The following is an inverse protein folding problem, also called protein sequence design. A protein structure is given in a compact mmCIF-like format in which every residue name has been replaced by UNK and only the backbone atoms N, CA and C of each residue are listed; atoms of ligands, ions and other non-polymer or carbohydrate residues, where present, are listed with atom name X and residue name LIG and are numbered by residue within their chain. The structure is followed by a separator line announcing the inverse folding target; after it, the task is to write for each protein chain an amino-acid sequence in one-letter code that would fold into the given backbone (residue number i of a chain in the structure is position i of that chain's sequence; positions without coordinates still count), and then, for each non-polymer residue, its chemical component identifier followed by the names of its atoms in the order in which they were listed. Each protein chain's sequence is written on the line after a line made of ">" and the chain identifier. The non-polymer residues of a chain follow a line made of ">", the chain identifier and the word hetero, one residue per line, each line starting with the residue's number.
data_IF_226085404105
#
_entry.id   IF_226085404105
#
_cell.length_a   1.000
_cell.length_b   1.000
_cell.length_c   1.000
_cell.angle_alpha   90.00
_cell.angle_beta   90.00
_cell.angle_gamma   90.00
#
_symmetry.space_group_name_H-M   'P 1'
#
loop_
_entity.id
_entity.type
_entity.pdbx_description
1 polymer ?
#
# COMPACT_ATOMS: atom_id res chain seq x y z
N UNK A 1 7.24 7.67 -10.90
CA UNK A 1 7.65 6.61 -9.57
C UNK A 1 7.10 6.02 -8.65
N UNK A 2 6.70 5.18 -8.31
CA UNK A 2 6.27 4.36 -7.73
C UNK A 2 6.82 4.94 -6.40
N UNK A 3 5.49 4.69 -5.11
CA UNK A 3 5.47 4.81 -3.47
C UNK A 3 6.27 3.64 -3.08
N UNK A 4 7.66 3.97 -3.15
CA UNK A 4 8.49 2.62 -2.49
C UNK A 4 8.54 2.39 -0.80
N UNK A 5 7.70 1.27 -0.28
CA UNK A 5 8.10 1.14 0.99
C UNK A 5 9.06 -0.44 1.12
N UNK A 6 9.35 -0.17 2.71
CA UNK A 6 10.27 -1.19 3.58
C UNK A 6 9.34 -1.63 4.54
N UNK A 7 9.15 -2.98 4.85
CA UNK A 7 8.82 -3.31 6.54
C UNK A 7 9.89 -4.27 7.47
N UNK A 8 10.15 -4.46 8.11
CA UNK A 8 10.38 -5.21 9.05
C UNK A 8 9.85 -5.17 9.98
N UNK A 9 9.62 -7.18 9.79
CA UNK A 9 8.74 -7.93 11.54
C UNK A 9 8.55 -9.16 10.51
N UNK A 10 7.09 -9.74 11.57
CA UNK A 10 6.53 -10.89 11.61
C UNK A 10 6.06 -10.57 9.75
N UNK A 11 5.66 -11.83 9.70
CA UNK A 11 4.80 -12.10 7.89
C UNK A 11 4.50 -13.42 8.17
N UNK A 12 3.09 -13.28 7.39
CA UNK A 12 1.82 -14.86 7.75
C UNK A 12 1.11 -14.71 6.25
N UNK A 13 0.98 -15.53 6.13
CA UNK A 13 -0.15 -15.62 4.88
C UNK A 13 -1.66 -15.41 5.85
N UNK A 14 -2.68 -14.63 5.17
CA UNK A 14 -3.42 -14.11 5.81
C UNK A 14 -4.59 -15.39 6.34
N UNK A 15 -5.54 -15.71 7.33
CA UNK A 15 -6.30 -16.11 7.21
C UNK A 15 -7.12 -16.51 6.25
N UNK A 16 -8.12 -17.02 5.97
CA UNK A 16 -9.31 -17.78 5.24
C UNK A 16 -10.27 -17.26 5.96
N UNK A 17 -11.04 -16.83 5.09
CA UNK A 17 -12.53 -15.95 5.49
C UNK A 17 -13.76 -16.92 4.78
N UNK A 18 -15.21 -16.83 5.39
CA UNK A 18 -15.97 -17.36 4.65
C UNK A 18 -16.25 -16.61 3.20
N UNK A 19 -16.06 -15.38 2.82
CA UNK A 19 -15.52 -14.78 1.81
C UNK A 19 -14.80 -14.60 1.00
N UNK A 20 -13.70 -14.90 1.82
CA UNK A 20 -12.03 -14.12 0.97
C UNK A 20 -11.36 -15.44 1.00
N UNK A 21 -10.58 -16.08 0.14
CA UNK A 21 -9.38 -16.85 0.67
C UNK A 21 -8.20 -15.88 0.34
N UNK A 22 -7.26 -16.23 1.00
CA UNK A 22 -5.80 -15.47 1.47
C UNK A 22 -5.05 -15.89 0.07
N UNK A 23 -5.70 -16.98 -0.51
CA UNK A 23 -4.64 -17.52 -1.89
C UNK A 23 -5.86 -18.02 -2.83
N UNK A 24 -6.02 -17.50 -3.64
CA UNK A 24 -7.06 -17.83 -4.42
C UNK A 24 -6.44 -17.42 -6.29
N UNK A 25 -6.74 -18.20 -7.30
CA UNK A 25 -6.77 -17.98 -8.11
C UNK A 25 -8.87 -17.95 -8.92
N UNK A 26 -8.44 -16.43 -9.82
CA UNK A 26 -9.98 -16.29 -10.61
C UNK A 26 -9.92 -16.23 -11.99
N UNK A 27 -10.65 -16.33 -12.52
CA UNK A 27 -10.93 -16.35 -14.12
C UNK A 27 -11.42 -15.34 -14.42
N UNK A 28 -10.81 -14.48 -15.76
CA UNK A 28 -11.34 -13.38 -15.60
C UNK A 28 -12.41 -14.03 -16.79
N UNK A 29 -13.66 -13.09 -16.97
CA UNK A 29 -14.56 -12.69 -18.35
C UNK A 29 -13.52 -12.99 -20.22
N UNK A 30 -12.44 -12.35 -19.91
CA UNK A 30 -11.57 -12.25 -21.10
C UNK A 30 -10.43 -13.47 -21.31
N UNK A 31 -10.77 -14.37 -20.38
CA UNK A 31 -10.07 -15.75 -20.34
C UNK A 31 -8.57 -15.46 -19.91
N UNK A 32 -8.36 -14.19 -18.99
CA UNK A 32 -7.15 -14.41 -18.17
C UNK A 32 -7.46 -15.10 -16.69
N UNK A 33 -6.25 -15.63 -16.33
CA UNK A 33 -6.08 -15.92 -14.52
C UNK A 33 -5.91 -14.90 -13.72
N UNK A 34 -6.52 -14.38 -13.01
CA UNK A 34 -6.18 -13.46 -11.97
C UNK A 34 -5.55 -14.50 -10.78
N UNK A 35 -4.27 -14.22 -9.91
CA UNK A 35 -3.90 -15.04 -8.89
C UNK A 35 -3.88 -13.67 -8.01
N UNK A 36 -3.65 -14.13 -6.72
CA UNK A 36 -3.79 -13.07 -5.38
C UNK A 36 -3.39 -13.80 -4.19
N UNK A 37 -2.05 -13.26 -3.87
CA UNK A 37 -1.98 -13.83 -2.16
C UNK A 37 -1.98 -12.39 -0.95
N UNK A 38 -2.68 -13.16 -0.23
CA UNK A 38 -2.74 -11.56 0.71
C UNK A 38 -2.48 -12.22 2.14
N UNK A 39 -1.66 -10.81 2.77
CA UNK A 39 -0.57 -11.83 3.63
C UNK A 39 -0.67 -10.20 4.76
N UNK A 40 -0.16 -10.95 6.31
CA UNK A 40 0.09 -10.02 7.23
C UNK A 40 1.71 -9.74 7.82
N UNK A 41 1.53 -8.36 7.99
CA UNK A 41 2.71 -8.07 8.43
C UNK A 41 2.78 -7.10 9.32
N UNK A 42 3.02 -7.99 10.77
CA UNK A 42 3.65 -7.25 11.87
C UNK A 42 4.87 -6.66 12.20
N UNK A 43 4.63 -5.00 12.20
CA UNK A 43 5.92 -4.62 12.24
C UNK A 43 5.95 -3.89 13.64
N UNK A 44 6.55 -4.28 15.01
CA UNK A 44 6.22 -3.28 15.96
C UNK A 44 4.92 -3.51 16.82
N UNK A 45 3.70 -2.43 16.36
CA UNK A 45 2.96 -2.19 17.21
C UNK A 45 2.13 -1.94 15.65
N UNK A 46 2.09 -1.97 14.29
CA UNK A 46 1.68 -1.86 13.01
C UNK A 46 1.35 -3.38 12.34
N UNK A 47 0.12 -2.94 12.13
CA UNK A 47 -0.51 -4.12 11.22
C UNK A 47 -1.05 -3.50 9.90
N UNK A 48 0.10 -4.39 8.79
CA UNK A 48 -0.57 -4.04 7.76
C UNK A 48 -1.07 -5.34 6.25
N UNK A 49 -1.43 -5.10 5.75
CA UNK A 49 -1.88 -6.07 4.87
C UNK A 49 -1.49 -6.42 3.73
N UNK A 50 -0.19 -6.26 3.37
CA UNK A 50 0.48 -6.91 1.88
C UNK A 50 -0.40 -7.70 0.72
N UNK A 51 0.24 -7.29 -0.23
CA UNK A 51 -0.47 -8.40 -1.03
C UNK A 51 0.83 -8.68 -2.72
N UNK A 52 0.68 -10.13 -3.18
CA UNK A 52 0.93 -10.15 -4.54
C UNK A 52 -0.20 -10.74 -5.28
N UNK A 53 -0.37 -9.60 -6.62
CA UNK A 53 -1.20 -9.72 -7.29
C UNK A 53 -1.11 -10.43 -8.78
N UNK A 54 -0.89 -11.45 -9.26
CA UNK A 54 -0.78 -11.78 -10.67
C UNK A 54 -1.94 -12.02 -11.49
N UNK A 55 -1.43 -11.80 -12.76
CA UNK A 55 -2.12 -11.25 -13.88
C UNK A 55 -1.52 -12.15 -15.20
N UNK A 56 -1.98 -13.49 -15.70
CA UNK A 56 -2.01 -14.16 -16.27
C UNK A 56 -2.73 -14.09 -18.06
N UNK A 57 -2.72 -13.09 -18.86
CA UNK A 57 -3.62 -13.67 -20.29
C UNK A 57 -3.81 -14.38 -20.82
N UNK A 58 -4.78 -15.65 -20.54
CA UNK A 58 -4.56 -16.61 -21.62
C UNK A 58 -4.72 -16.23 -23.03
N UNK A 59 -4.26 -17.19 -23.51
CA UNK A 59 -4.85 -17.48 -25.29
C UNK A 59 -6.38 -18.20 -24.70
N UNK A 60 -7.39 -17.48 -25.50
CA UNK A 60 -8.14 -18.39 -25.21
C UNK A 60 -8.34 -20.14 -25.97
N UNK A 61 -8.94 -21.02 -25.75
CA UNK A 61 -8.36 -22.37 -25.72
C UNK A 61 -10.16 -22.31 -26.12
N UNK A 62 -9.50 -23.15 -27.40
CA UNK A 62 -11.29 -23.79 -28.04
C UNK A 62 -11.76 -24.57 -27.76
N UNK A 63 -11.89 -25.05 -26.16
CA UNK A 63 -12.26 -26.18 -25.23
C UNK A 63 -12.44 -25.74 -24.07
N UNK A 64 -12.25 -24.62 -23.48
CA UNK A 64 -12.68 -23.37 -22.41
C UNK A 64 -11.48 -23.88 -21.78
N UNK A 65 -10.82 -24.96 -21.62
CA UNK A 65 -9.53 -24.78 -21.19
C UNK A 65 -8.52 -23.89 -20.88
N UNK A 66 -7.70 -23.31 -19.56
CA UNK A 66 -6.51 -22.02 -20.14
C UNK A 66 -5.53 -22.46 -20.15
N UNK A 67 -4.99 -21.99 -21.00
CA UNK A 67 -3.47 -22.55 -21.32
C UNK A 67 -1.90 -21.86 -20.85
N UNK A 68 -1.72 -21.70 -19.63
CA UNK A 68 -1.00 -20.54 -19.35
C UNK A 68 0.20 -20.27 -20.06
N UNK A 69 0.85 -21.82 -20.81
CA UNK A 69 1.78 -21.47 -21.57
C UNK A 69 1.84 -20.71 -22.24
N UNK A 70 0.50 -20.46 -22.94
CA UNK A 70 0.69 -19.68 -23.75
C UNK A 70 0.24 -18.33 -23.74
N UNK A 71 0.24 -17.70 -22.33
CA UNK A 71 0.24 -16.11 -21.90
C UNK A 71 0.91 -15.66 -22.16
N UNK A 72 1.46 -14.08 -22.10
CA UNK A 72 2.12 -13.02 -22.60
C UNK A 72 2.41 -12.74 -21.41
N UNK A 73 3.68 -12.39 -21.02
CA UNK A 73 4.30 -11.80 -19.94
C UNK A 73 5.40 -10.53 -20.59
N UNK A 74 5.00 -8.97 -19.91
CA UNK A 74 5.65 -8.35 -20.30
C UNK A 74 6.62 -7.79 -19.43
N UNK A 75 8.08 -7.93 -19.89
CA UNK A 75 9.10 -7.05 -18.72
C UNK A 75 9.84 -6.03 -19.62
N UNK A 76 10.72 -5.94 -18.89
CA UNK A 76 12.18 -5.21 -19.24
C UNK A 76 13.17 -5.83 -19.31
N UNK A 77 13.88 -5.85 -20.55
CA UNK A 77 15.27 -6.63 -20.57
C UNK A 77 16.50 -5.56 -20.92
N UNK A 78 17.20 -6.04 -19.82
CA UNK A 78 18.81 -4.93 -20.12
C UNK A 78 19.42 -5.81 -21.29
N UNK A 79 20.40 -5.13 -22.03
CA UNK A 79 20.97 -5.04 -23.63
C UNK A 79 22.75 -4.97 -22.66
N UNK A 80 23.39 -5.93 -23.72
CA UNK A 80 25.02 -5.84 -23.48
C UNK A 80 25.71 -4.31 -23.09
N UNK A 81 24.99 -3.56 -23.28
CA UNK A 81 24.95 -1.95 -23.68
C UNK A 81 24.57 -0.99 -22.18
N UNK A 82 23.65 -1.91 -21.80
CA UNK A 82 23.09 -1.46 -20.19
C UNK A 82 21.70 -0.84 -20.40
N UNK A 83 21.35 -0.73 -21.89
CA UNK A 83 20.00 -0.42 -22.09
C UNK A 83 18.74 -1.08 -21.65
N UNK A 84 17.54 -0.45 -21.21
CA UNK A 84 16.29 -1.51 -20.82
C UNK A 84 15.65 -1.49 -22.29
N UNK A 85 15.02 -2.30 -22.73
CA UNK A 85 14.41 -2.68 -23.58
C UNK A 85 12.79 -3.35 -23.31
N UNK A 86 11.66 -2.79 -23.20
CA UNK A 86 10.59 -3.51 -23.65
C UNK A 86 10.60 -5.02 -24.13
N UNK A 87 10.25 -6.24 -23.65
CA UNK A 87 9.58 -7.19 -24.06
C UNK A 87 8.97 -8.02 -23.74
N UNK A 88 8.56 -8.69 -24.51
CA UNK A 88 7.09 -9.71 -24.64
C UNK A 88 7.15 -10.94 -25.32
N UNK A 89 7.32 -12.40 -24.21
CA UNK A 89 7.66 -13.32 -24.22
C UNK A 89 6.25 -14.28 -23.85
N UNK A 90 6.39 -15.38 -24.11
CA UNK A 90 5.17 -16.52 -23.56
C UNK A 90 6.04 -17.47 -22.50
N UNK A 91 5.10 -16.96 -21.43
CA UNK A 91 4.79 -17.53 -20.35
C UNK A 91 5.92 -18.95 -19.72
N UNK A 92 5.79 -20.34 -21.22
CA UNK A 92 6.27 -21.31 -21.26
C UNK A 92 8.35 -21.13 -21.55
N UNK A 93 8.22 -19.79 -22.08
CA UNK A 93 9.55 -18.92 -22.62
C UNK A 93 10.41 -18.53 -21.34
N UNK A 94 10.21 -18.44 -20.12
CA UNK A 94 10.46 -17.58 -19.42
C UNK A 94 11.69 -17.39 -18.58
N UNK A 95 11.78 -19.30 -18.75
CA UNK A 95 13.08 -19.36 -18.13
C UNK A 95 14.54 -19.00 -18.64
N UNK A 96 14.48 -18.75 -20.23
CA UNK A 96 14.84 -18.22 -21.55
C UNK A 96 15.32 -16.59 -21.59
N UNK A 97 14.55 -16.02 -20.58
CA UNK A 97 14.36 -14.90 -20.69
C UNK A 97 15.32 -14.23 -19.33
N UNK A 98 14.63 -15.26 -18.10
CA UNK A 98 14.82 -14.53 -16.86
C UNK A 98 16.44 -14.03 -16.46
N UNK A 99 17.67 -14.46 -17.42
CA UNK A 99 18.74 -13.72 -17.10
C UNK A 99 19.13 -11.99 -17.44
N UNK A 100 18.28 -11.72 -18.47
CA UNK A 100 18.55 -10.84 -19.18
C UNK A 100 17.30 -9.61 -18.54
N UNK A 101 16.22 -10.00 -17.31
CA UNK A 101 15.40 -9.19 -16.99
C UNK A 101 16.06 -8.38 -15.96
N UNK A 102 15.42 -7.19 -16.67
CA UNK A 102 16.46 -6.11 -15.08
C UNK A 102 16.30 -6.00 -14.28
N UNK A 103 16.68 -6.38 -12.95
CA UNK A 103 17.41 -6.42 -11.84
C UNK A 103 15.69 -5.92 -10.67
N UNK A 104 15.87 -5.17 -11.17
CA UNK A 104 14.60 -4.00 -10.60
C UNK A 104 12.74 -3.97 -10.60
N UNK A 105 12.81 -5.45 -11.90
CA UNK A 105 11.78 -6.16 -12.66
C UNK A 105 11.36 -7.62 -11.98
N UNK A 106 12.69 -8.25 -10.98
CA UNK A 106 12.23 -9.25 -10.37
C UNK A 106 11.51 -9.39 -9.30
N UNK A 107 10.97 -9.92 -9.02
CA UNK A 107 10.61 -10.80 -8.00
C UNK A 107 11.53 -11.24 -7.16
N UNK A 108 12.02 -11.11 -6.07
CA UNK A 108 12.65 -11.95 -5.43
C UNK A 108 12.31 -12.52 -3.82
N UNK A 109 12.60 -13.62 -3.34
CA UNK A 109 12.77 -14.10 -1.85
C UNK A 109 13.98 -14.68 -1.67
N UNK A 110 14.52 -14.24 -0.67
CA UNK A 110 15.94 -14.36 -0.20
C UNK A 110 15.90 -15.26 1.19
N UNK A 111 16.37 -16.07 1.19
CA UNK A 111 16.62 -16.92 2.94
C UNK A 111 18.15 -17.10 3.29
N UNK A 112 18.54 -17.51 4.23
CA UNK A 112 20.04 -17.65 4.36
C UNK A 112 21.10 -17.77 3.34
N UNK A 113 20.35 -19.26 2.53
CA UNK A 113 21.52 -19.77 1.85
C UNK A 113 20.75 -19.81 0.57
N UNK A 114 19.77 -18.79 -0.22
CA UNK A 114 19.25 -18.92 -1.34
C UNK A 114 18.96 -17.88 -1.94
N UNK A 115 18.47 -17.59 -3.14
CA UNK A 115 17.88 -16.55 -3.59
C UNK A 115 17.31 -16.88 -4.66
N UNK A 116 15.59 -17.33 -4.58
CA UNK A 116 14.61 -17.55 -5.37
C UNK A 116 14.25 -16.04 -6.47
N UNK A 117 14.37 -15.86 -7.77
CA UNK A 117 14.19 -15.11 -8.65
C UNK A 117 13.15 -15.22 -9.50
N UNK A 118 11.93 -14.42 -9.78
CA UNK A 118 10.57 -14.71 -10.30
C UNK A 118 10.23 -13.61 -11.49
N UNK A 119 10.07 -13.98 -12.93
CA UNK A 119 9.41 -12.57 -13.65
C UNK A 119 8.66 -12.30 -13.75
N UNK A 120 7.30 -12.74 -12.68
CA UNK A 120 5.97 -12.68 -12.84
C UNK A 120 5.36 -12.93 -11.38
N UNK A 121 4.62 -11.89 -11.04
CA UNK A 121 3.63 -12.49 -9.89
C UNK A 121 2.99 -13.27 -9.74
N UNK A 122 2.82 -14.20 -11.25
CA UNK A 122 1.78 -15.47 -10.47
C UNK A 122 2.33 -16.72 -10.33
N UNK A 123 3.99 -16.57 -10.20
CA UNK A 123 4.69 -17.57 -10.00
C UNK A 123 5.46 -17.22 -8.79
N UNK A 124 5.45 -16.25 -8.24
CA UNK A 124 5.82 -15.37 -7.14
C UNK A 124 5.26 -16.06 -5.69
N UNK A 125 3.53 -15.79 -5.99
CA UNK A 125 2.90 -15.91 -5.12
C UNK A 125 2.62 -17.09 -4.72
N UNK A 126 2.75 -17.97 -5.80
CA UNK A 126 2.44 -19.18 -5.63
C UNK A 126 4.00 -19.96 -4.14
N UNK A 127 4.84 -19.36 -4.95
CA UNK A 127 5.99 -19.73 -4.36
C UNK A 127 6.05 -19.39 -2.57
N UNK A 128 5.94 -17.83 -2.68
CA UNK A 128 5.73 -17.18 -1.31
C UNK A 128 4.68 -17.86 -0.62
N UNK A 129 3.66 -18.31 -0.83
CA UNK A 129 2.56 -18.85 -0.15
C UNK A 129 3.36 -20.36 -0.06
N UNK A 130 3.55 -21.25 -0.58
CA UNK A 130 4.40 -22.73 -0.32
C UNK A 130 5.13 -22.25 0.74
N UNK A 131 6.13 -21.47 0.54
CA UNK A 131 6.72 -21.18 1.61
C UNK A 131 6.43 -21.08 2.95
N UNK A 132 5.45 -19.89 3.02
CA UNK A 132 5.21 -19.39 4.97
C UNK A 132 4.04 -20.06 5.20
N UNK A 133 3.45 -21.23 4.65
CA UNK A 133 2.71 -22.16 4.96
C UNK A 133 3.04 -23.98 5.27
N UNK A 134 4.93 -23.59 4.76
CA UNK A 134 5.16 -24.53 5.07
C UNK A 134 5.80 -25.01 6.47
N UNK A 135 5.72 -23.82 7.39
CA UNK A 135 6.11 -24.33 8.52
C UNK A 135 7.60 -23.91 9.09
N UNK A 136 8.67 -23.79 8.14
CA UNK A 136 9.93 -23.47 7.72
C UNK A 136 10.16 -22.45 8.31
N UNK A 137 9.54 -21.27 8.42
CA UNK A 137 9.94 -19.65 9.20
C UNK A 137 8.50 -19.80 10.26
N UNK A 138 8.46 -20.55 10.54
CA UNK A 138 7.69 -19.94 11.78
C UNK A 138 8.55 -19.29 12.56
N UNK A 139 7.92 -17.97 13.07
CA UNK A 139 9.02 -16.88 14.03
C UNK A 139 9.54 -15.96 13.31
N UNK A 140 10.16 -16.35 12.15
CA UNK A 140 10.96 -15.71 11.31
C UNK A 140 10.73 -14.45 11.28
N UNK A 141 11.89 -13.29 11.14
CA UNK A 141 11.62 -12.34 10.99
C UNK A 141 12.09 -11.43 9.08
N UNK A 142 11.03 -11.05 8.64
CA UNK A 142 11.15 -10.58 7.60
C UNK A 142 11.47 -9.04 7.13
N UNK A 143 12.31 -8.93 6.17
CA UNK A 143 12.09 -7.42 5.55
C UNK A 143 11.37 -7.33 4.17
N UNK A 144 9.89 -7.04 3.89
CA UNK A 144 9.71 -6.89 2.93
C UNK A 144 9.27 -5.71 2.39
N UNK A 145 9.96 -5.34 0.73
CA UNK A 145 10.02 -3.87 -0.03
C UNK A 145 8.68 -4.25 -0.92
N UNK A 146 8.05 -3.64 -1.59
CA UNK A 146 7.14 -3.04 -2.89
C UNK A 146 7.35 -1.80 -2.90
N UNK A 147 5.60 -1.56 -3.27
CA UNK A 147 5.05 -0.33 -3.86
C UNK A 147 3.95 -0.15 -3.50
N UNK A 148 3.62 0.98 -2.74
CA UNK A 148 2.06 1.59 -2.27
C UNK A 148 1.43 2.25 -3.74
N UNK A 149 0.03 1.27 -3.72
CA UNK A 149 -0.78 2.00 -4.96
C UNK A 149 -1.99 2.44 -3.90
N UNK A 150 -2.88 3.51 -4.72
CA UNK A 150 -3.66 3.89 -3.91
C UNK A 150 -4.84 3.32 -5.32
N UNK A 151 -5.87 3.34 -4.93
CA UNK A 151 -7.09 3.09 -6.38
C UNK A 151 -8.27 3.86 -5.23
N UNK A 152 -9.01 4.31 -6.38
CA UNK A 152 -10.12 5.17 -5.43
C UNK A 152 -11.16 4.60 -6.45
N UNK A 153 -12.37 4.20 -5.76
CA UNK A 153 -13.60 3.85 -6.11
C UNK A 153 -14.82 5.05 -4.97
N UNK A 154 -15.73 5.30 -6.47
CA UNK A 154 -16.59 6.01 -6.05
C UNK A 154 -18.18 4.65 -4.99
N UNK A 155 -18.52 5.02 -4.14
CA UNK A 155 -19.29 4.65 -3.22
C UNK A 155 -20.75 4.99 -3.71
N UNK A 156 -21.61 4.51 -4.71
CA UNK A 156 -22.87 5.35 -5.18
C UNK A 156 -23.84 5.32 -3.77
N UNK A 157 -23.87 4.53 -2.81
CA UNK A 157 -24.82 4.67 -1.56
C UNK A 157 -24.42 5.75 -0.97
N UNK A 158 -23.05 5.85 -0.87
CA UNK A 158 -22.82 6.73 0.25
C UNK A 158 -22.67 8.35 -0.37
N UNK A 159 -22.42 8.23 -1.92
CA UNK A 159 -21.96 9.72 -2.81
C UNK A 159 -20.86 9.81 -2.68
N UNK A 160 -19.76 9.37 -2.24
CA UNK A 160 -18.56 9.40 -1.68
C UNK A 160 -17.46 8.97 -2.65
N UNK A 161 -16.18 9.48 -2.69
CA UNK A 161 -15.33 8.78 -3.18
C UNK A 161 -14.21 7.99 -2.43
N UNK A 162 -14.01 6.89 -2.11
CA UNK A 162 -12.88 6.25 -0.86
C UNK A 162 -11.82 5.27 -1.84
N UNK A 163 -10.93 6.12 -1.27
CA UNK A 163 -9.56 5.68 -1.51
C UNK A 163 -8.81 4.77 -0.75
N UNK A 164 -8.43 3.89 -1.66
CA UNK A 164 -7.53 2.72 -0.40
C UNK A 164 -6.31 2.51 -1.16
N UNK A 165 -5.87 1.98 0.14
CA UNK A 165 -3.96 2.04 -0.28
C UNK A 165 -3.85 0.47 0.12
N UNK A 166 -2.90 0.39 -1.22
CA UNK A 166 -2.81 -1.16 -1.19
C UNK A 166 -0.85 -1.12 -1.39
N UNK A 167 -0.85 -2.34 -0.87
CA UNK A 167 0.74 -2.65 -0.69
C UNK A 167 1.51 -4.19 -1.50
N UNK A 168 1.76 -3.59 -2.71
CA UNK A 168 2.10 -4.78 -3.47
C UNK A 168 3.38 -5.29 -3.33
N UNK A 169 3.81 -6.47 -3.20
CA UNK A 169 5.21 -7.21 -2.74
C UNK A 169 5.84 -7.17 -3.81
N UNK A 170 7.35 -6.69 -3.72
CA UNK A 170 7.87 -7.46 -4.92
C UNK A 170 9.31 -8.30 -4.25
N UNK A 171 9.44 -8.28 -2.88
CA UNK A 171 11.06 -8.58 -2.26
C UNK A 171 11.00 -9.16 -0.89
N UNK A 172 11.08 -9.96 -0.19
CA UNK A 172 10.62 -11.22 0.68
C UNK A 172 12.23 -11.70 1.06
N UNK A 173 13.05 -10.88 2.30
CA UNK A 173 14.44 -11.56 3.02
C UNK A 173 13.88 -11.90 3.81
N UNK A 174 14.50 -13.40 4.71
CA UNK A 174 14.39 -13.63 5.80
C UNK A 174 15.44 -12.77 6.20
N UNK A 175 15.37 -12.09 7.73
CA UNK A 175 16.57 -11.33 8.10
C UNK A 175 16.47 -11.64 9.98
N UNK A 176 17.64 -11.63 10.59
CA UNK A 176 18.56 -11.67 11.68
C UNK A 176 17.02 -11.41 12.51
N UNK A 177 16.99 -11.54 13.57
CA UNK A 177 15.99 -11.90 14.85
C UNK A 177 16.31 -10.69 15.14
N UNK A 178 17.32 -10.46 15.46
CA UNK A 178 18.07 -8.34 16.16
C UNK A 178 17.65 -7.59 15.25
N UNK A 179 17.29 -7.93 14.06
CA UNK A 179 17.04 -6.55 13.06
C UNK A 179 15.64 -5.60 13.50
N UNK A 180 16.09 -4.36 13.57
CA UNK A 180 15.27 -3.40 14.04
C UNK A 180 13.97 -3.37 13.19
N UNK A 181 12.57 -3.49 13.59
CA UNK A 181 11.38 -3.27 13.04
C UNK A 181 11.17 -2.08 12.84
N UNK A 182 10.82 -1.69 11.38
CA UNK A 182 10.35 -0.77 10.85
C UNK A 182 9.19 -0.74 9.57
N UNK A 183 8.83 0.45 9.48
CA UNK A 183 7.36 0.48 8.51
C UNK A 183 7.63 1.58 7.92
N UNK A 184 8.30 1.84 7.20
CA UNK A 184 9.17 3.22 6.16
C UNK A 184 8.41 3.17 4.58
N UNK A 185 7.94 4.23 4.07
CA UNK A 185 8.37 4.52 2.80
C UNK A 185 9.04 6.12 2.24
N UNK A 186 9.10 6.17 1.35
CA UNK A 186 9.76 7.05 -0.08
C UNK A 186 8.54 7.54 -0.66
N UNK A 187 8.22 8.52 -0.19
CA UNK A 187 7.17 9.32 -1.31
C UNK A 187 7.29 10.65 -1.57
N UNK A 188 7.11 10.93 -3.48
CA UNK A 188 6.81 12.47 -3.88
C UNK A 188 5.81 12.91 -3.82
N UNK A 189 6.12 14.29 -3.11
CA UNK A 189 4.48 14.80 -3.08
C UNK A 189 4.36 16.29 -4.15
N UNK A 190 3.05 16.40 -4.90
CA UNK A 190 2.99 17.81 -5.14
C UNK A 190 2.71 18.84 -4.31
N UNK A 191 3.00 19.69 -4.05
CA UNK A 191 2.42 20.86 -3.06
C UNK A 191 2.29 22.15 -3.40
N UNK A 192 1.53 22.99 -2.98
CA UNK A 192 0.95 23.96 -3.17
C UNK A 192 1.71 24.87 -2.09
N UNK A 193 1.44 26.14 -2.57
CA UNK A 193 1.88 27.49 -1.26
C UNK A 193 0.85 27.75 0.10
N UNK A 194 -0.52 26.92 0.14
CA UNK A 194 -0.61 26.59 1.47
C UNK A 194 -0.89 25.37 1.91
N UNK A 195 -0.17 24.07 1.22
CA UNK A 195 0.36 22.80 1.83
C UNK A 195 0.62 22.78 3.56
N UNK A 196 0.19 23.84 3.51
CA UNK A 196 0.86 23.85 5.77
C UNK A 196 -0.29 24.14 6.65
N UNK A 197 -0.20 23.04 7.33
CA UNK A 197 -1.32 23.24 8.39
C UNK A 197 -0.81 23.36 9.67
N UNK A 198 -0.92 24.67 10.49
CA UNK A 198 -0.37 24.28 11.95
C UNK A 198 -1.26 24.40 13.03
N UNK A 199 -2.67 23.95 12.74
CA UNK A 199 -3.75 23.49 14.15
C UNK A 199 -3.24 22.55 14.77
N UNK A 200 -2.36 21.59 14.82
CA UNK A 200 -1.33 20.61 16.11
C UNK A 200 -0.54 21.42 16.25
N UNK A 201 0.20 22.86 15.93
CA UNK A 201 1.53 22.81 16.50
C UNK A 201 1.57 23.19 17.43
N UNK A 202 0.29 23.77 18.54
CA UNK A 202 0.55 24.22 19.61
C UNK A 202 0.52 23.06 20.49
N UNK A 203 -0.61 22.52 20.43
CA UNK A 203 -1.33 21.16 21.56
C UNK A 203 0.10 19.86 21.14
N UNK A 204 0.43 19.61 19.90
CA UNK A 204 1.19 18.38 19.05
C UNK A 204 2.76 18.55 19.04
N UNK A 205 3.33 19.85 18.90
CA UNK A 205 4.34 20.38 18.44
C UNK A 205 4.80 19.61 16.83
N UNK A 206 3.56 19.62 16.50
CA UNK A 206 3.18 18.74 14.89
C UNK A 206 2.56 19.83 13.59
N UNK A 207 3.06 19.80 12.56
CA UNK A 207 3.13 20.34 11.50
C UNK A 207 2.29 19.51 10.53
N UNK A 208 0.68 19.81 9.57
CA UNK A 208 0.91 18.67 8.60
C UNK A 208 1.21 19.38 7.40
N UNK A 209 1.19 18.44 6.56
CA UNK A 209 1.79 19.07 5.52
C UNK A 209 1.09 17.92 4.24
N UNK A 210 -0.06 18.74 3.83
CA UNK A 210 -0.69 18.58 2.44
C UNK A 210 -0.28 18.69 1.49
N UNK A 211 -0.92 17.69 0.64
CA UNK A 211 -0.39 17.64 -1.01
C UNK A 211 -1.27 16.45 -1.91
N UNK A 212 -0.44 16.28 -2.82
CA UNK A 212 -1.00 15.28 -3.71
C UNK A 212 0.29 14.69 -4.45
N UNK A 213 -0.01 12.77 -4.42
CA UNK A 213 1.00 12.08 -4.65
C UNK A 213 0.11 11.19 -5.90
N UNK A 214 1.27 11.61 -6.63
CA UNK A 214 1.02 11.31 -8.14
C UNK A 214 1.21 9.76 -8.17
N UNK A 215 0.51 9.32 -9.03
CA UNK A 215 0.37 7.57 -9.45
C UNK A 215 0.17 7.86 -10.71
N UNK A 216 1.08 6.99 -11.64
CA UNK A 216 0.19 6.77 -13.16
C UNK A 216 -0.89 5.84 -13.24
N UNK A 217 -1.92 6.43 -13.89
CA UNK A 217 -2.70 5.53 -14.73
C UNK A 217 -2.64 5.09 -15.73
N UNK A 218 -2.62 3.70 -16.09
CA UNK A 218 -2.13 2.85 -17.39
C UNK A 218 -3.55 3.46 -18.00
N UNK A 219 -4.67 3.84 -17.88
CA UNK A 219 -5.74 3.69 -18.71
C UNK A 219 -5.88 4.95 -18.88
N UNK A 220 -5.38 6.24 -18.35
CA UNK A 220 -5.47 7.57 -18.52
C UNK A 220 -4.79 7.67 -19.77
N UNK A 221 -2.82 7.44 -19.27
CA UNK A 221 -2.14 7.56 -19.73
C UNK A 221 -1.23 8.80 -19.34
N UNK A 222 -1.69 8.95 -17.97
CA UNK A 222 -1.65 10.22 -17.36
C UNK A 222 -1.17 10.16 -15.50
N UNK A 223 -1.03 10.84 -14.91
CA UNK A 223 -0.26 10.93 -13.41
C UNK A 223 -1.65 11.23 -12.83
N UNK A 224 -1.65 10.72 -11.62
CA UNK A 224 -3.11 11.46 -11.15
C UNK A 224 -2.56 11.53 -9.83
N UNK A 225 -3.13 12.85 -9.15
CA UNK A 225 -2.99 12.75 -7.55
C UNK A 225 -3.69 12.11 -6.79
N UNK A 226 -3.38 11.70 -5.58
CA UNK A 226 -4.00 10.90 -4.59
C UNK A 226 -3.43 12.43 -3.42
N UNK A 227 -4.73 13.19 -3.20
CA UNK A 227 -4.78 13.90 -2.01
C UNK A 227 -4.66 12.94 -0.92
N UNK A 228 -3.33 13.40 -0.01
CA UNK A 228 -2.46 12.75 1.31
C UNK A 228 -2.04 14.33 2.12
N UNK A 229 -2.43 13.77 3.58
CA UNK A 229 -1.68 14.15 4.02
C UNK A 229 -0.58 13.77 5.40
N UNK A 230 0.36 14.53 5.66
CA UNK A 230 1.53 13.80 6.46
C UNK A 230 1.98 14.73 7.78
N UNK A 231 2.22 13.91 8.77
CA UNK A 231 2.59 14.50 9.92
C UNK A 231 4.11 15.03 9.64
N UNK A 232 4.19 15.78 10.15
CA UNK A 232 5.87 16.16 10.67
C UNK A 232 6.05 16.74 11.89
N UNK A 233 6.36 15.88 12.91
CA UNK A 233 7.09 16.47 14.39
C UNK A 233 8.09 17.00 14.10
N UNK A 234 8.23 17.79 15.26
CA UNK A 234 9.04 19.05 14.82
C UNK A 234 10.16 18.31 16.00
N UNK A 235 9.96 17.13 17.02
CA UNK A 235 10.88 16.88 17.91
C UNK A 235 11.54 17.23 18.10
N UNK A 236 11.20 19.07 18.57
CA UNK A 236 11.76 19.54 19.87
C UNK A 236 10.89 20.71 20.64
N UNK A 237 11.75 21.89 21.31
CA UNK A 237 10.75 22.48 21.93
C UNK A 237 11.17 23.54 22.05
N UNK A 238 10.75 24.73 22.81
CA UNK A 238 11.33 26.48 22.66
C UNK A 238 11.50 26.96 21.11
N UNK A 239 12.92 27.24 21.73
CA UNK A 239 13.66 28.39 20.54
C UNK A 239 14.13 27.20 19.36
N UNK A 240 14.41 25.91 19.52
CA UNK A 240 14.55 24.89 18.88
C UNK A 240 13.55 24.58 17.86
N UNK A 241 12.57 24.37 18.60
CA UNK A 241 11.33 24.18 17.74
C UNK A 241 10.91 25.14 16.60
N UNK A 242 11.26 26.60 17.29
CA UNK A 242 10.81 27.73 16.08
C UNK A 242 11.84 27.28 15.10
N UNK A 243 12.83 27.33 15.42
CA UNK A 243 13.93 27.70 14.22
C UNK A 243 13.95 26.05 13.02
N UNK A 244 13.48 25.02 14.17
CA UNK A 244 13.23 23.61 13.00
C UNK A 244 11.72 24.29 11.70
N UNK A 245 10.90 24.62 12.53
CA UNK A 245 9.71 25.22 11.70
C UNK A 245 9.85 25.82 11.19
N UNK A 246 10.70 27.43 11.24
CA UNK A 246 11.52 28.16 9.80
C UNK A 246 12.21 27.52 9.00
N UNK A 247 12.99 26.43 9.44
CA UNK A 247 13.71 26.10 8.18
C UNK A 247 12.97 24.77 7.57
N UNK A 248 11.90 24.24 7.73
CA UNK A 248 10.98 23.46 7.31
C UNK A 248 10.18 24.17 6.32
N UNK A 249 9.92 25.40 6.93
CA UNK A 249 8.84 26.42 6.13
C UNK A 249 9.63 26.82 4.74
N UNK A 250 10.84 27.27 4.86
CA UNK A 250 11.56 27.84 4.15
C UNK A 250 11.84 26.63 2.74
N UNK A 251 12.14 24.97 3.41
CA UNK A 251 12.35 24.31 2.02
C UNK A 251 11.07 23.96 1.63
N UNK A 252 9.94 23.97 2.51
CA UNK A 252 8.73 23.57 1.53
C UNK A 252 8.36 25.20 0.53
N UNK A 253 8.12 25.90 0.95
CA UNK A 253 7.72 27.15 -0.11
C UNK A 253 8.64 28.34 -0.47
N UNK A 254 9.95 28.14 -0.30
CA UNK A 254 10.94 29.75 -0.45
C UNK A 254 10.78 29.11 -2.12
N UNK A 255 10.10 28.33 -3.09
CA UNK A 255 10.05 28.23 -4.32
C UNK A 255 9.04 28.18 -5.19
N UNK A 256 8.44 28.94 -4.27
CA UNK A 256 6.87 28.86 -5.47
C UNK A 256 6.71 30.39 -6.06
N UNK A 257 6.11 30.02 -7.03
CA UNK A 257 5.46 31.21 -8.19
C UNK A 257 3.72 31.40 -8.00
N UNK A 258 3.44 32.08 -7.68
CA UNK A 258 2.06 31.87 -8.14
C UNK A 258 1.32 30.55 -8.79
N UNK A 259 0.59 30.17 -8.09
CA UNK A 259 -0.21 28.96 -8.36
C UNK A 259 0.60 28.04 -9.05
N UNK A 260 2.01 27.79 -9.26
CA UNK A 260 2.87 26.63 -8.92
C UNK A 260 2.78 25.74 -8.39
N UNK A 261 2.79 24.50 -8.93
CA UNK A 261 3.18 23.07 -7.76
C UNK A 261 4.32 22.79 -7.35
N UNK A 262 4.76 22.87 -6.74
CA UNK A 262 6.05 22.10 -6.55
C UNK A 262 6.38 20.51 -5.67
N UNK A 263 7.15 19.86 -6.44
CA UNK A 263 7.20 18.53 -5.79
C UNK A 263 8.42 18.45 -4.50
N UNK A 264 8.30 17.62 -3.56
CA UNK A 264 8.94 17.32 -2.83
C UNK A 264 9.01 16.36 -2.41
N UNK A 265 10.27 15.27 -1.67
CA UNK A 265 10.20 14.45 -1.11
C UNK A 265 10.47 13.87 0.10
N UNK A 266 9.99 13.19 0.65
CA UNK A 266 9.89 12.78 2.45
C UNK A 266 10.42 10.77 2.61
N UNK A 267 11.43 10.51 3.41
CA UNK A 267 10.88 9.46 4.18
C UNK A 267 10.30 9.75 4.85
N UNK A 268 8.70 8.76 5.07
CA UNK A 268 7.93 8.54 6.60
C UNK A 268 7.61 7.40 6.85
N UNK A 269 7.24 7.38 8.33
CA UNK A 269 7.12 6.09 8.88
C UNK A 269 5.56 5.84 8.45
N UNK A 270 5.32 4.67 8.78
CA UNK A 270 3.97 4.01 7.96
C UNK A 270 3.33 3.81 9.47
N UNK A 271 2.05 4.07 10.18
CA UNK A 271 1.43 3.93 11.30
C UNK A 271 0.32 3.91 10.35
N UNK A 272 -0.04 2.28 10.91
CA UNK A 272 -1.42 1.77 10.88
C UNK A 272 -1.47 0.17 12.01
N UNK A 273 -2.14 1.26 13.14
CA UNK A 273 -2.75 0.52 14.35
C UNK A 273 -3.80 1.18 14.82
N UNK A 274 -4.66 0.14 16.07
CA UNK A 274 -5.37 0.51 16.77
C UNK A 274 -4.93 1.78 17.98
N UNK A 275 -5.30 2.46 18.45
CA UNK A 275 -5.32 3.40 19.13
C UNK A 275 -5.76 2.21 20.78
N UNK A 276 -4.82 2.39 21.72
CA UNK A 276 -4.72 2.09 22.91
C UNK A 276 -5.77 2.81 23.97
N UNK A 277 -6.22 2.58 23.87
CA UNK A 277 -7.21 2.77 24.73
C UNK A 277 -6.92 2.09 26.39
N UNK A 278 -6.73 3.35 27.12
CA UNK A 278 -6.26 2.99 28.47
C UNK A 278 -7.62 2.61 28.88
N UNK A 279 -7.40 1.62 29.77
CA UNK A 279 -8.93 0.63 30.36
C UNK A 279 -9.42 1.61 31.41
N UNK A 280 -10.34 2.40 31.24
CA UNK A 280 -11.02 2.66 32.41
C UNK A 280 -12.32 1.94 33.45
N UNK A 281 -12.15 1.65 34.32
CA UNK A 281 -13.12 0.69 35.19
C UNK A 281 -14.35 1.09 35.03
N UNK A 282 -14.78 2.28 34.92
CA UNK A 282 -15.70 3.33 34.57
C UNK A 282 -16.40 2.26 33.15
N UNK A 283 -15.94 2.09 31.91
CA UNK A 283 -16.32 1.22 31.01
C UNK A 283 -17.09 0.28 31.20
N UNK A 284 -16.48 -0.34 32.61
CA UNK A 284 -17.45 -1.87 32.23
C UNK A 284 -18.63 -1.89 33.37
N UNK A 285 -19.81 -2.41 32.59
CA UNK A 285 -21.09 -2.60 33.10
C UNK A 285 -21.03 -3.19 34.24
N UNK A 286 -22.42 -2.80 34.92
CA UNK A 286 -22.25 -2.80 36.12
C UNK A 286 -22.37 -4.09 36.50
N UNK A 287 -22.84 -5.55 35.92
CA UNK A 287 -23.21 -6.81 36.03
C UNK A 287 -21.14 -7.16 35.48
N UNK A 288 -20.34 -6.78 35.36
CA UNK A 288 -18.94 -7.21 35.16
C UNK A 288 -18.27 -6.39 35.91
N UNK A 289 -18.88 -5.53 36.71
CA UNK A 289 -18.06 -4.71 38.07
C UNK A 289 -18.65 -5.59 39.09
N UNK A 290 -19.24 -6.00 39.01
CA UNK A 290 -20.14 -6.86 40.39
C UNK A 290 -19.42 -8.28 40.13
N UNK A 291 -19.39 -8.97 38.94
CA UNK A 291 -18.38 -10.49 38.29
C UNK A 291 -16.97 -10.09 39.03
N UNK A 292 -16.17 -8.91 38.47
CA UNK A 292 -15.12 -8.75 38.94
C UNK A 292 -14.93 -8.60 40.29
N UNK A 293 -15.84 -7.92 41.54
CA UNK A 293 -15.45 -7.78 42.94
C UNK A 293 -15.91 -9.18 43.64
N UNK A 294 -16.77 -10.35 42.92
CA UNK A 294 -17.20 -11.29 43.29
C UNK A 294 -15.64 -12.31 42.96
N UNK A 295 -14.80 -11.98 42.18
CA UNK A 295 -13.79 -12.88 41.73
C UNK A 295 -13.95 -13.84 40.94
N UNK A 296 -15.49 -13.69 39.88
CA UNK A 296 -15.70 -14.68 38.69
C UNK A 296 -15.14 -13.81 37.54
N UNK A 297 -14.26 -13.03 37.22
CA UNK A 297 -13.81 -12.67 36.31
C UNK A 297 -12.87 -11.69 36.70
N UNK A 298 -11.72 -11.86 35.63
CA UNK A 298 -10.35 -11.36 35.76
C UNK A 298 -10.34 -10.07 35.08
N UNK A 299 -10.15 -8.69 36.27
CA UNK A 299 -9.78 -7.50 35.44
C UNK A 299 -8.68 -7.65 34.67
N UNK A 300 -7.56 -8.19 34.61
CA UNK A 300 -6.40 -8.39 33.82
C UNK A 300 -7.09 -8.74 32.17
N UNK A 301 -7.76 -9.70 31.92
CA UNK A 301 -8.66 -10.45 31.26
C UNK A 301 -9.72 -9.11 30.49
N UNK A 302 -10.70 -8.73 31.34
CA UNK A 302 -11.18 -7.64 30.74
C UNK A 302 -10.36 -6.16 29.95
N UNK A 303 -9.30 -5.64 30.59
CA UNK A 303 -8.36 -5.25 30.28
C UNK A 303 -8.19 -5.14 28.77
N UNK A 304 -7.47 -6.75 28.79
CA UNK A 304 -6.76 -7.09 27.46
C UNK A 304 -8.44 -6.97 26.33
N UNK A 305 -9.45 -7.59 26.71
CA UNK A 305 -10.47 -7.41 25.87
C UNK A 305 -11.18 -5.82 25.45
N UNK A 306 -11.17 -5.08 26.33
CA UNK A 306 -11.49 -3.67 26.47
C UNK A 306 -10.23 -2.82 25.59
N UNK A 307 -9.52 -3.21 25.55
CA UNK A 307 -8.06 -2.53 24.85
C UNK A 307 -7.58 -2.85 23.95
N UNK A 308 -7.91 -3.88 23.13
CA UNK A 308 -7.85 -4.45 21.99
C UNK A 308 -8.76 -4.37 21.05
N UNK A 309 -10.02 -3.95 21.76
CA UNK A 309 -10.93 -3.81 20.49
C UNK A 309 -11.48 -2.86 20.36
N UNK A 310 -11.31 -2.11 20.76
CA UNK A 310 -12.60 -0.30 20.80
C UNK A 310 -11.52 0.81 20.12
N UNK A 311 -10.30 0.87 20.06
CA UNK A 311 -9.69 1.97 19.35
C UNK A 311 -10.41 1.99 18.31
N UNK A 312 -9.88 3.69 17.82
CA UNK A 312 -9.97 4.05 16.29
C UNK A 312 -8.60 3.61 15.82
N UNK A 313 -9.00 3.21 14.40
CA UNK A 313 -8.11 2.90 13.56
C UNK A 313 -7.34 3.89 13.10
N UNK A 314 -6.05 3.80 13.43
CA UNK A 314 -5.33 5.46 13.11
C UNK A 314 -4.41 4.55 11.92
N UNK A 315 -4.38 5.34 10.85
CA UNK A 315 -3.67 4.75 9.61
C UNK A 315 -3.00 6.39 9.05
N UNK A 316 -2.02 6.65 9.50
CA UNK A 316 -1.17 7.90 9.00
C UNK A 316 -0.04 7.62 8.60
N UNK A 317 0.98 8.84 8.08
CA UNK A 317 2.63 8.96 7.90
C UNK A 317 2.81 10.20 8.50
N UNK A 318 3.98 9.70 9.11
CA UNK A 318 5.07 10.86 9.96
C UNK A 318 6.43 10.73 9.35
N UNK A 319 6.54 11.89 9.12
CA UNK A 319 7.63 12.41 8.27
C UNK A 319 9.10 11.94 9.13
N UNK A 320 9.67 11.30 9.02
CA UNK A 320 11.30 11.12 9.00
C UNK A 320 12.78 11.98 8.87
N UNK A 321 12.26 12.21 7.40
CA UNK A 321 13.36 12.99 6.77
C UNK A 321 12.90 13.42 5.63
N UNK A 322 13.29 14.68 5.03
CA UNK A 322 13.48 15.29 3.90
C UNK A 322 14.44 14.32 2.91
N UNK A 323 14.32 14.19 1.49
CA UNK A 323 14.81 13.17 1.01
C UNK A 323 15.99 14.22 0.59
N UNK A 324 17.13 13.44 0.28
CA UNK A 324 18.26 14.17 0.42
C UNK A 324 18.45 15.12 -0.92
N UNK A 325 17.69 14.40 -2.59
CA UNK A 325 17.42 15.09 -3.63
C UNK A 325 16.96 16.79 -3.68
N UNK A 326 15.91 17.09 -1.99
CA UNK A 326 15.46 17.83 -1.75
C UNK A 326 15.66 18.83 -1.07
N UNK A 327 16.87 18.65 -0.48
CA UNK A 327 17.98 19.45 0.91
C UNK A 327 18.01 21.07 0.02
N UNK A 328 17.47 21.45 -0.70
CA UNK A 328 17.41 22.74 -1.37
C UNK A 328 16.10 23.40 -1.22
N UNK A 329 14.87 22.75 -0.71
CA UNK A 329 13.85 22.90 -0.93
C UNK A 329 12.94 22.03 -2.36
N UNK A 330 11.70 22.33 -2.07
CA UNK A 330 10.57 21.94 -2.80
C UNK A 330 11.16 22.11 -4.75
N UNK A 331 11.02 21.44 -5.50
CA UNK A 331 11.50 21.71 -6.86
C UNK A 331 10.32 22.04 -7.67
N UNK A 332 10.01 23.54 -8.47
CA UNK A 332 8.75 23.58 -9.40
C UNK A 332 8.98 22.98 -10.44
N UNK A 333 7.60 22.19 -11.35
CA UNK A 333 7.48 21.25 -11.83
C UNK A 333 5.99 22.39 -12.96
N UNK A 334 6.29 21.86 -14.42
CA UNK A 334 5.43 22.19 -15.25
C UNK A 334 3.96 21.68 -15.40
N UNK A 335 3.79 21.37 -14.18
CA UNK A 335 2.04 20.40 -14.17
C UNK A 335 1.17 21.83 -12.96
N UNK A 336 0.09 21.55 -13.43
CA UNK A 336 -1.18 22.10 -13.07
C UNK A 336 -1.89 21.34 -11.86
N UNK A 337 -2.83 22.38 -10.84
CA UNK A 337 -3.20 21.37 -10.38
C UNK A 337 -4.70 20.76 -11.54
N UNK A 338 -5.19 21.11 -11.76
CA UNK A 338 -6.20 20.60 -13.28
C UNK A 338 -5.44 19.55 -13.79
N UNK A 339 -4.34 19.72 -14.57
CA UNK A 339 -3.66 18.32 -14.97
C UNK A 339 -3.69 17.16 -13.96
N UNK A 340 -3.46 17.41 -13.16
CA UNK A 340 -3.20 16.42 -11.94
C UNK A 340 -4.74 15.89 -11.51
N UNK A 341 -5.41 16.57 -11.03
CA UNK A 341 -7.06 16.49 -10.78
C UNK A 341 -7.60 15.77 -12.27
N UNK A 342 -7.58 16.18 -13.29
CA UNK A 342 -8.14 15.78 -14.40
C UNK A 342 -8.38 14.07 -14.49
N UNK A 343 -10.01 14.20 -14.16
CA UNK A 343 -11.06 13.34 -14.41
C UNK A 343 -10.52 13.36 -16.12
N UNK A 344 -10.29 12.40 -17.40
CA UNK A 344 -10.22 12.53 -18.40
C UNK A 344 -11.61 12.63 -18.80
N UNK A 345 -12.29 13.17 -19.77
CA UNK A 345 -13.55 13.59 -20.73
C UNK A 345 -13.79 12.63 -20.89
N UNK A 346 -15.06 11.67 -20.06
CA UNK A 346 -15.83 10.44 -20.66
C UNK A 346 -16.15 10.68 -21.85
N UNK A 347 -15.47 10.49 -22.55
CA UNK A 347 -16.21 10.15 -24.12
C UNK A 347 -17.43 10.35 -24.14
N UNK A 348 -18.08 11.72 -24.50
CA UNK A 348 -19.51 11.84 -24.66
C UNK A 348 -20.49 10.48 -25.28
N UNK A 349 -21.22 9.93 -24.49
CA UNK A 349 -21.99 9.06 -24.46
C UNK A 349 -22.40 9.05 -25.97
N UNK A 350 -21.64 8.21 -26.97
CA UNK A 350 -22.55 8.38 -27.83
C UNK A 350 -23.99 7.32 -28.06
N UNK A 351 -24.94 8.61 -27.50
CA UNK A 351 -26.51 7.46 -27.10
C UNK A 351 -26.38 6.14 -28.20
N UNK A 352 -26.17 5.25 -27.80
CA UNK A 352 -26.82 3.75 -28.23
C UNK A 352 -27.75 3.43 -27.32
N UNK A 353 -28.77 3.91 -28.13
CA UNK A 353 -30.16 3.25 -27.34
C UNK A 353 -29.90 2.01 -27.43
N UNK A 354 -29.52 1.15 -26.72
CA UNK A 354 -29.99 0.18 -26.25
C UNK A 354 -30.68 -0.71 -25.20
N UNK A 355 -31.76 -1.21 -25.70
CA UNK A 355 -33.23 -1.42 -24.66
C UNK A 355 -32.75 -1.95 -23.71
N UNK A 356 -33.25 -1.47 -22.23
CA UNK A 356 -33.45 -2.37 -21.01
C UNK A 356 -34.04 -3.52 -20.75
N UNK A 357 -33.40 -4.99 -20.96
CA UNK A 357 -33.97 -5.90 -20.48
C UNK A 357 -33.09 -6.45 -20.04
N UNK A 358 -33.03 -6.59 -18.77
CA UNK A 358 -32.75 -7.36 -17.18
C UNK A 358 -31.62 -8.68 -17.66
N UNK A 359 -31.22 -8.08 -16.12
CA UNK A 359 -30.12 -9.00 -15.25
C UNK A 359 -28.72 -9.15 -15.94
N UNK A 360 -28.35 -8.67 -14.89
CA UNK A 360 -26.67 -9.03 -14.09
C UNK A 360 -25.99 -7.84 -13.44
N UNK A 361 -27.14 -8.16 -11.98
CA UNK A 361 -26.27 -7.49 -11.25
C UNK A 361 -25.49 -8.23 -10.23
N UNK A 362 -24.26 -8.87 -10.98
CA UNK A 362 -23.04 -9.42 -9.92
C UNK A 362 -21.39 -8.98 -10.33
N UNK A 363 -21.29 -8.25 -10.90
CA UNK A 363 -19.90 -8.60 -11.57
C UNK A 363 -18.89 -6.99 -11.35
N UNK A 364 -18.89 -6.35 -10.06
CA UNK A 364 -18.19 -5.11 -9.38
C UNK A 364 -17.83 -5.14 -8.27
N UNK A 365 -18.48 -6.14 -7.47
CA UNK A 365 -17.53 -5.91 -5.67
C UNK A 365 -16.22 -7.11 -5.59
N UNK A 366 -15.44 -6.36 -5.89
CA UNK A 366 -14.11 -6.89 -5.55
C UNK A 366 -13.49 -6.52 -4.21
N UNK A 367 -13.71 -5.35 -4.21
CA UNK A 367 -13.59 -4.49 -2.81
C UNK A 367 -14.96 -4.39 -1.49
N UNK A 368 -15.30 -5.54 -2.06
CA UNK A 368 -16.74 -5.57 -0.59
C UNK A 368 -16.46 -4.76 0.32
N UNK A 369 -17.27 -4.05 0.81
CA UNK A 369 -17.61 -3.33 2.35
C UNK A 369 -17.02 -4.14 3.51
N UNK A 370 -16.52 -3.97 4.67
CA UNK A 370 -16.79 -4.30 5.97
C UNK A 370 -16.71 -5.86 6.37
N UNK A 371 -15.15 -5.86 6.42
CA UNK A 371 -14.65 -7.36 7.08
C UNK A 371 -13.80 -6.63 7.80
N UNK A 372 -13.43 -6.45 8.83
CA UNK A 372 -12.92 -6.48 10.48
C UNK A 372 -11.73 -7.57 10.20
N UNK A 373 -10.78 -7.22 10.57
CA UNK A 373 -9.75 -8.68 10.31
C UNK A 373 -10.39 -9.25 11.75
N UNK A 374 -10.66 -10.47 11.76
CA UNK A 374 -10.16 -11.02 12.73
C UNK A 374 -9.14 -11.41 13.26
N UNK A 375 -9.00 -11.57 14.86
CA UNK A 375 -7.79 -11.47 15.15
C UNK A 375 -7.49 -12.68 15.38
#
# INVERSE_FOLDING_TARGET
>A
MGIRFTMVGSLSVAKDSDKHRAFEDKLTDKGGIFRSLKLNMKSDKDFFSPQIKGFLNSAKKSDGAINVNDSDIYSLEQDSEGKYNSVKFKYKDKEKHMKNIAEFKKMVFVNDNERYEFCNEFDYSEFVYNELTSGKFDNAKFRVIGEIEYTSWFNEKTNQEQTFTNYSVNRIYVVPDDTEEEASASIEMYITEDCINEDRLEDENLLVVNGYIPQYDGKKKADIGFYKSIEYPLNAEGELAQRKLKVIKKLLLDNFDENQLCKIGFKVDLINRREELEFNPEMLSDDEKEMVELGLMDIESLKLEYGMGMGSRIEKMSVLTINRGYSKGAIPVELTIEQLLSKPETDVKKEVNVDLNENSDDDLNIFGDDDLLPF
#
